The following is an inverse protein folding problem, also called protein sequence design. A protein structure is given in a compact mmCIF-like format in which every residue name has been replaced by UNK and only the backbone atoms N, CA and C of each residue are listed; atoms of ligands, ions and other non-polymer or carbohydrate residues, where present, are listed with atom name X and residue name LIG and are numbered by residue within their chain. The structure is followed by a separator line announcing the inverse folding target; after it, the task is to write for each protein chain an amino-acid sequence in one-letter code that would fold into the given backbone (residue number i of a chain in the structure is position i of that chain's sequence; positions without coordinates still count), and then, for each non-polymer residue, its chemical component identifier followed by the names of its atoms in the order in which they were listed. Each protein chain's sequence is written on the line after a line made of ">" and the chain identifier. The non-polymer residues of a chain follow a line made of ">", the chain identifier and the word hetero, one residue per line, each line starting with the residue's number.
data_IF_984272704010
#
_entry.id   IF_984272704010
#
_cell.length_a   1.000
_cell.length_b   1.000
_cell.length_c   1.000
_cell.angle_alpha   90.00
_cell.angle_beta   90.00
_cell.angle_gamma   90.00
#
_symmetry.space_group_name_H-M   'P 1'
#
loop_
_entity.id
_entity.type
_entity.pdbx_description
1 polymer ?
#
# COMPACT_ATOMS: atom_id res chain seq x y z
N UNK A 1 20.25 -19.86 -7.64
CA UNK A 1 21.26 -18.73 -6.81
C UNK A 1 19.88 -17.51 -6.50
N UNK A 2 19.51 -18.03 -4.96
CA UNK A 2 18.14 -17.49 -4.99
C UNK A 2 18.17 -15.52 -5.25
N UNK A 3 16.92 -14.86 -5.92
CA UNK A 3 16.90 -13.53 -5.72
C UNK A 3 16.60 -13.27 -4.20
N UNK A 4 17.04 -13.74 -2.79
CA UNK A 4 16.73 -12.84 -1.91
C UNK A 4 18.39 -12.14 -1.92
N UNK A 5 18.02 -11.21 -2.82
CA UNK A 5 18.58 -9.65 -3.21
C UNK A 5 18.33 -9.18 -1.87
N UNK A 6 19.33 -8.62 -0.79
CA UNK A 6 19.15 -8.61 0.40
C UNK A 6 18.14 -7.14 0.57
N UNK A 7 17.51 -7.50 1.32
CA UNK A 7 16.39 -6.71 1.22
C UNK A 7 16.48 -5.90 2.33
N UNK A 8 16.61 -4.16 2.31
CA UNK A 8 17.11 -3.47 3.38
C UNK A 8 16.43 -3.46 4.62
N UNK A 9 16.99 -3.18 5.77
CA UNK A 9 16.56 -3.15 7.16
C UNK A 9 15.05 -2.79 7.16
N UNK A 10 14.99 -1.13 6.30
CA UNK A 10 13.67 -0.69 6.63
C UNK A 10 12.55 -1.54 5.59
N UNK A 11 12.90 -2.34 4.84
CA UNK A 11 12.00 -2.96 3.87
C UNK A 11 11.66 -4.20 4.71
N UNK A 12 12.28 -5.00 5.44
CA UNK A 12 12.11 -5.84 6.47
C UNK A 12 11.16 -5.29 7.45
N UNK A 13 11.79 -4.13 8.20
CA UNK A 13 10.67 -3.62 9.37
C UNK A 13 9.76 -3.34 8.54
N UNK A 14 8.95 -2.93 7.24
CA UNK A 14 7.86 -2.39 6.66
C UNK A 14 7.07 -3.48 6.42
N UNK A 15 7.59 -5.02 6.65
CA UNK A 15 6.65 -6.13 6.29
C UNK A 15 6.95 -6.76 7.72
N UNK A 16 7.63 -6.75 8.47
CA UNK A 16 7.29 -7.20 10.02
C UNK A 16 5.98 -6.22 10.51
N UNK A 17 5.83 -4.93 10.12
CA UNK A 17 4.93 -4.10 10.90
C UNK A 17 3.59 -4.00 10.58
N UNK A 18 3.74 -4.32 9.14
CA UNK A 18 2.52 -4.77 8.29
C UNK A 18 1.75 -5.96 8.42
N UNK A 19 2.59 -6.67 8.72
CA UNK A 19 2.47 -8.50 9.01
C UNK A 19 1.81 -8.20 10.53
N UNK A 20 2.26 -7.36 11.72
CA UNK A 20 2.20 -7.28 13.29
C UNK A 20 0.83 -6.66 13.00
N UNK A 21 0.31 -5.66 12.11
CA UNK A 21 -0.79 -4.97 12.23
C UNK A 21 -2.12 -5.44 11.33
N UNK A 22 -1.98 -7.30 11.39
CA UNK A 22 -2.75 -7.98 10.43
C UNK A 22 -2.80 -7.83 8.77
N UNK A 23 -1.88 -7.31 8.61
CA UNK A 23 -2.08 -7.27 6.50
C UNK A 23 -0.40 -7.73 6.33
N UNK A 24 -1.63 -9.27 5.48
CA UNK A 24 0.35 -9.85 5.30
C UNK A 24 0.68 -9.14 4.19
N UNK A 25 2.58 -8.88 4.77
CA UNK A 25 3.18 -8.47 3.92
C UNK A 25 4.27 -9.53 3.18
N UNK A 26 4.77 -8.85 2.06
CA UNK A 26 5.53 -9.51 0.75
C UNK A 26 6.53 -8.52 0.48
N UNK A 27 7.59 -8.89 -0.01
CA UNK A 27 8.71 -8.26 -1.21
C UNK A 27 8.10 -9.06 -2.20
N UNK A 28 8.00 -8.00 -3.47
CA UNK A 28 7.51 -8.64 -5.20
C UNK A 28 8.42 -7.78 -5.56
N UNK A 29 9.63 -8.36 -6.28
CA UNK A 29 10.04 -7.41 -7.67
C UNK A 29 10.57 -5.74 -6.47
N UNK A 30 10.40 -4.81 -7.07
CA UNK A 30 10.54 -3.49 -7.06
C UNK A 30 9.59 -2.34 -6.12
N UNK A 31 8.54 -3.94 -5.25
CA UNK A 31 7.27 -2.80 -4.79
C UNK A 31 7.45 -4.35 -3.28
N UNK A 32 6.36 -3.75 -2.58
CA UNK A 32 6.07 -4.59 -1.37
C UNK A 32 4.51 -5.34 -1.66
N UNK A 33 4.21 -5.85 -1.15
CA UNK A 33 2.55 -5.86 -1.71
C UNK A 33 2.39 -6.22 -0.01
N UNK A 34 0.76 -6.09 0.10
CA UNK A 34 0.15 -6.50 1.26
C UNK A 34 -1.73 -6.58 1.66
N UNK A 35 -2.22 -7.11 1.87
CA UNK A 35 -3.76 -7.07 1.89
C UNK A 35 -4.22 -6.13 2.83
N UNK A 36 -5.39 -6.07 2.11
CA UNK A 36 -6.38 -4.49 2.96
C UNK A 36 -7.73 -4.82 2.84
N UNK A 37 -8.30 -5.50 3.60
CA UNK A 37 -9.89 -5.44 4.09
C UNK A 37 -10.43 -4.42 3.73
N UNK A 38 -11.40 -4.25 2.50
CA UNK A 38 -11.91 -2.62 2.37
C UNK A 38 -13.17 -2.64 2.98
N UNK A 39 -13.74 -1.67 3.91
CA UNK A 39 -14.04 -1.33 5.41
C UNK A 39 -15.27 -0.51 4.81
N UNK A 40 -15.74 0.14 3.75
CA UNK A 40 -16.67 0.51 2.86
C UNK A 40 -16.41 1.02 1.64
N UNK A 41 -17.60 1.52 1.29
CA UNK A 41 -17.61 2.05 -0.56
C UNK A 41 -17.71 1.32 -1.73
N UNK A 42 -17.29 1.22 -3.02
CA UNK A 42 -17.75 -0.03 -3.53
C UNK A 42 -17.48 -1.38 -3.62
N UNK A 43 -16.02 -1.30 -2.87
CA UNK A 43 -15.53 -2.46 -2.67
C UNK A 43 -15.67 -3.32 -0.45
N UNK A 44 -16.74 -2.62 -0.36
CA UNK A 44 -16.63 -3.08 0.76
C UNK A 44 -16.95 -4.42 0.99
N UNK A 45 -16.10 -5.20 2.50
CA UNK A 45 -16.10 -6.43 2.60
C UNK A 45 -14.48 -7.17 1.26
N UNK A 46 -14.32 -7.00 0.61
CA UNK A 46 -13.42 -7.48 -0.35
C UNK A 46 -12.30 -7.24 0.27
N UNK A 47 -11.21 -8.26 -0.21
CA UNK A 47 -9.85 -8.24 0.16
C UNK A 47 -8.97 -7.33 -1.17
N UNK A 48 -8.46 -6.45 -1.25
CA UNK A 48 -7.90 -5.57 -2.02
C UNK A 48 -6.15 -6.06 -1.88
N UNK A 49 -5.72 -6.41 -2.63
CA UNK A 49 -3.93 -6.76 -2.25
C UNK A 49 -3.97 -5.03 -3.10
N UNK A 50 -3.51 -4.67 -2.21
CA UNK A 50 -2.27 -3.10 -2.30
C UNK A 50 -0.78 -3.53 -2.25
N UNK A 51 -0.13 -2.40 -2.72
CA UNK A 51 1.57 -2.19 -2.78
C UNK A 51 1.94 -0.78 -2.49
N UNK A 52 3.46 -0.81 -2.49
CA UNK A 52 4.34 0.63 -2.08
C UNK A 52 5.69 0.01 -3.13
N UNK A 53 6.23 1.02 -3.76
CA UNK A 53 7.80 0.72 -4.23
C UNK A 53 8.77 0.75 -2.79
N UNK A 54 9.54 0.00 -2.80
CA UNK A 54 10.56 -0.50 -2.31
C UNK A 54 10.96 0.94 -2.23
N UNK A 55 11.70 1.94 -2.91
CA UNK A 55 12.56 3.02 -2.90
C UNK A 55 11.74 4.08 -2.05
N UNK A 56 10.59 3.96 -1.64
CA UNK A 56 9.12 4.89 -1.05
C UNK A 56 9.74 4.11 0.96
N UNK A 57 9.84 3.16 0.80
CA UNK A 57 10.00 2.26 2.05
C UNK A 57 11.10 2.18 2.69
N UNK A 58 12.28 3.27 2.32
CA UNK A 58 14.32 3.35 2.79
C UNK A 58 13.63 4.45 4.03
N UNK A 59 13.01 4.83 4.05
CA UNK A 59 12.73 5.81 5.77
C UNK A 59 11.47 5.47 6.37
N UNK A 60 11.26 4.45 6.56
CA UNK A 60 10.27 3.94 7.31
C UNK A 60 10.73 3.73 8.59
N UNK A 61 10.30 3.70 9.50
CA UNK A 61 8.96 4.49 9.99
C UNK A 61 8.95 5.75 9.93
N UNK A 62 9.97 6.26 10.16
CA UNK A 62 9.90 7.75 10.07
C UNK A 62 9.12 8.45 8.76
N UNK A 63 9.05 8.10 7.85
CA UNK A 63 8.42 8.74 6.74
C UNK A 63 7.36 7.87 6.30
N UNK A 64 6.29 7.96 5.83
CA UNK A 64 5.26 6.51 5.36
C UNK A 64 5.52 6.69 3.42
N UNK A 65 5.08 5.72 2.61
CA UNK A 65 5.39 5.93 1.15
C UNK A 65 4.35 7.09 1.09
N UNK A 66 4.48 7.61 0.21
CA UNK A 66 3.36 8.52 -0.98
C UNK A 66 2.84 8.05 -1.85
N UNK A 67 2.83 6.78 -2.37
CA UNK A 67 2.02 6.34 -3.77
C UNK A 67 1.87 5.00 -3.16
N UNK A 68 0.45 4.29 -3.23
CA UNK A 68 -0.35 3.54 -2.95
C UNK A 68 -0.62 2.22 -4.74
N UNK A 69 0.14 1.53 -4.47
CA UNK A 69 -0.20 0.67 -5.83
C UNK A 69 -1.35 -0.48 -5.78
N UNK A 70 -2.42 -0.03 -6.68
CA UNK A 70 -3.59 -1.28 -6.54
C UNK A 70 -3.74 -1.91 -7.79
N UNK A 71 -4.79 -3.06 -8.22
CA UNK A 71 -5.00 -3.40 -9.05
C UNK A 71 -5.97 -1.73 -9.95
N UNK A 72 -5.96 -2.10 -11.41
CA UNK A 72 -5.99 -1.14 -11.99
C UNK A 72 -7.55 -1.57 -12.27
N UNK A 73 -8.40 -1.81 -11.88
CA UNK A 73 -9.60 -2.47 -11.43
C UNK A 73 -9.83 -1.42 -10.26
N UNK A 74 -9.38 -1.18 -9.60
CA UNK A 74 -9.57 -0.21 -8.15
C UNK A 74 -9.41 1.19 -8.62
N UNK A 75 -10.67 1.60 -9.31
CA UNK A 75 -10.64 3.06 -10.03
C UNK A 75 -11.20 4.32 -9.16
N UNK A 76 -10.63 5.56 -9.15
CA UNK A 76 -10.67 6.57 -8.67
C UNK A 76 -11.60 7.61 -9.53
N UNK A 77 -12.42 8.56 -9.18
CA UNK A 77 -12.83 9.96 -10.05
C UNK A 77 -11.49 10.86 -10.14
N UNK A 78 -11.39 10.74 -9.49
CA UNK A 78 -9.68 12.03 -9.78
C UNK A 78 -8.33 11.30 -8.90
N UNK A 79 -7.52 11.09 -9.25
CA UNK A 79 -6.58 11.03 -8.78
C UNK A 79 -5.17 11.19 -9.43
N UNK A 80 -4.01 11.50 -9.35
CA UNK A 80 -2.81 11.60 -9.59
C UNK A 80 -2.57 9.78 -9.84
N UNK A 81 -1.98 9.45 -11.33
CA UNK A 81 -1.80 7.83 -11.23
C UNK A 81 -0.54 7.91 -12.22
N UNK A 82 -0.11 6.91 -12.17
CA UNK A 82 1.37 6.73 -13.08
C UNK A 82 1.51 4.64 -13.11
N UNK A 83 2.13 4.08 -13.46
CA UNK A 83 2.68 2.65 -13.25
C UNK A 83 4.60 2.42 -13.07
N UNK A 84 5.29 3.41 -12.48
CA UNK A 84 6.31 3.61 -11.68
C UNK A 84 6.36 2.24 -11.25
N UNK A 85 7.29 1.37 -11.20
CA UNK A 85 7.46 0.00 -10.39
C UNK A 85 6.05 -0.91 -10.24
N UNK A 86 4.94 -0.85 -11.28
CA UNK A 86 4.28 -1.76 -11.77
C UNK A 86 4.46 -2.63 -12.71
N UNK A 87 3.48 -3.41 -12.37
CA UNK A 87 3.32 -4.76 -13.54
C UNK A 87 2.70 -4.29 -14.18
N UNK A 88 1.98 -4.80 -15.38
CA UNK A 88 0.92 -4.98 -15.96
C UNK A 88 -0.34 -5.15 -14.92
N UNK A 89 -1.28 -4.12 -15.56
CA UNK A 89 -3.04 -4.40 -14.46
C UNK A 89 -2.67 -3.83 -13.22
N UNK A 90 -1.12 -2.76 -13.35
CA UNK A 90 -1.22 -2.01 -12.31
C UNK A 90 -1.12 -0.65 -11.90
N UNK A 91 -1.53 0.36 -11.23
CA UNK A 91 -1.58 1.84 -10.94
C UNK A 91 -1.21 2.01 -9.72
N UNK A 92 -0.30 2.94 -9.51
CA UNK A 92 0.00 3.71 -8.68
C UNK A 92 -0.52 4.88 -8.13
N UNK A 93 -1.00 5.29 -7.11
CA UNK A 93 -1.87 6.31 -6.80
C UNK A 93 -1.53 7.74 -5.63
N UNK A 94 -1.13 8.67 -6.27
CA UNK A 94 -0.50 9.42 -5.21
C UNK A 94 -1.51 9.78 -4.37
N UNK A 95 -0.88 9.75 -2.79
CA UNK A 95 -1.88 10.07 -1.26
C UNK A 95 -0.80 10.67 -0.73
N UNK A 96 -0.60 11.76 -0.44
CA UNK A 96 -0.57 12.45 0.69
C UNK A 96 -0.88 12.15 1.85
N UNK A 97 0.13 11.36 2.72
CA UNK A 97 -0.31 10.70 4.40
C UNK A 97 0.45 11.40 5.29
N UNK A 98 0.04 12.32 6.17
CA UNK A 98 1.27 12.93 7.00
C UNK A 98 0.70 12.65 8.32
N UNK A 99 1.44 11.79 9.51
CA UNK A 99 1.03 11.34 10.34
C UNK A 99 1.66 11.97 11.41
N UNK A 100 0.97 12.65 12.35
CA UNK A 100 1.45 13.75 13.25
C UNK A 100 1.35 12.64 15.07
N UNK A 101 0.31 11.73 14.97
CA UNK A 101 0.09 11.32 16.20
C UNK A 101 0.55 11.00 17.10
N UNK A 102 1.67 9.99 16.56
CA UNK A 102 2.31 8.76 17.81
C UNK A 102 1.60 8.17 18.68
N UNK A 103 0.31 8.12 18.70
CA UNK A 103 -0.33 7.09 19.94
C UNK A 103 -0.19 6.07 19.67
N UNK A 104 -0.76 5.96 18.28
CA UNK A 104 -0.86 4.86 17.20
C UNK A 104 0.61 4.36 16.59
N UNK A 105 0.48 2.50 16.49
CA UNK A 105 1.39 1.94 15.73
C UNK A 105 1.66 2.93 14.07
N UNK A 106 2.84 3.02 13.45
CA UNK A 106 2.80 3.48 12.10
C UNK A 106 1.99 2.78 10.96
N UNK A 107 2.33 1.47 11.43
CA UNK A 107 1.80 0.92 10.48
C UNK A 107 0.37 0.42 10.30
N UNK A 108 -0.42 0.87 12.03
CA UNK A 108 -1.91 0.41 12.01
C UNK A 108 -2.36 1.71 11.31
N UNK A 109 -1.68 3.40 11.45
CA UNK A 109 -2.38 4.54 11.09
C UNK A 109 -2.06 4.53 9.59
N UNK A 110 -1.20 3.60 9.06
CA UNK A 110 -1.18 3.98 7.24
C UNK A 110 -2.24 2.66 6.92
N UNK A 111 -2.45 1.90 7.54
CA UNK A 111 -3.52 0.64 7.19
C UNK A 111 -4.95 1.39 7.03
N UNK A 112 -4.93 2.07 8.30
CA UNK A 112 -6.44 3.09 8.67
C UNK A 112 -5.92 3.75 7.31
N UNK A 113 -5.41 4.93 6.51
CA UNK A 113 -5.38 5.67 5.85
C UNK A 113 -5.21 5.21 4.22
N UNK A 114 -5.03 3.96 4.13
CA UNK A 114 -5.28 3.07 2.83
C UNK A 114 -6.70 2.66 2.69
N UNK A 115 -6.98 2.33 3.93
CA UNK A 115 -8.61 1.82 4.03
C UNK A 115 -9.57 3.04 3.65
N UNK A 116 -9.61 3.90 4.08
CA UNK A 116 -9.87 4.70 3.58
C UNK A 116 -9.62 5.84 2.64
N UNK A 117 -8.98 5.68 1.48
CA UNK A 117 -8.86 5.67 0.48
C UNK A 117 -9.07 4.85 -0.29
N UNK A 118 -9.37 3.49 -0.09
CA UNK A 118 -9.79 2.29 -1.01
C UNK A 118 -11.26 2.50 -0.90
N UNK A 119 -11.88 3.31 0.67
CA UNK A 119 -13.09 4.13 0.66
C UNK A 119 -14.01 4.37 -0.32
N UNK A 120 -13.13 5.06 -1.25
CA UNK A 120 -13.52 6.22 -2.04
C UNK A 120 -13.63 6.17 -3.77
N UNK A 121 -13.12 4.37 -3.41
CA UNK A 121 -13.02 3.73 -4.68
C UNK A 121 -14.29 3.56 -5.68
N UNK A 122 -14.09 3.74 -7.05
CA UNK A 122 -15.46 3.75 -7.77
C UNK A 122 -15.99 2.42 -8.03
N UNK A 123 -17.11 1.89 -8.55
CA UNK A 123 -17.70 0.73 -8.45
C UNK A 123 -17.10 0.66 -10.57
N UNK A 124 -16.80 -0.43 -10.68
CA UNK A 124 -16.38 -0.83 -12.13
C UNK A 124 -17.39 -0.46 -13.05
N UNK A 125 -17.22 0.02 -14.14
CA UNK A 125 -18.35 0.19 -15.10
C UNK A 125 -18.44 -0.75 -15.89
N UNK A 126 -19.66 -1.09 -15.43
CA UNK A 126 -20.46 -2.12 -16.61
C UNK A 126 -20.14 -2.88 -18.11
#
# INVERSE_FOLDING_TARGET
>A
MSDEDHLTEAVHQFITDMTAAGASARADGPRILYDVTAVGGALAGQVVTTGVSVSEVLSWPAVPPHWIHLPASVEFDQTNMDDTDCPPGWKRHSREYNYTDMSMPPALAWLRHVRGFISIATPKAA
#
